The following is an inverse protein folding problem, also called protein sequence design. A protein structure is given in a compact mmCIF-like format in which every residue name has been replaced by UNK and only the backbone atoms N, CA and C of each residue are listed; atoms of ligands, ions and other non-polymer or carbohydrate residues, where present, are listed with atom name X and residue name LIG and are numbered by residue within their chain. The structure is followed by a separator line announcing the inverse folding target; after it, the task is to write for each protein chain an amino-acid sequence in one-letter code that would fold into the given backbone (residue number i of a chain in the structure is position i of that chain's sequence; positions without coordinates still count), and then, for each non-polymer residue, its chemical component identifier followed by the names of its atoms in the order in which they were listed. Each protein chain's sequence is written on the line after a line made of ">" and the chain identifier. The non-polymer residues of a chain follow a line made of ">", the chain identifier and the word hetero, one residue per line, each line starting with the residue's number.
data_IF_395422046425
#
_entry.id   IF_395422046425
#
_cell.length_a   1.000
_cell.length_b   1.000
_cell.length_c   1.000
_cell.angle_alpha   90.00
_cell.angle_beta   90.00
_cell.angle_gamma   90.00
#
_symmetry.space_group_name_H-M   'P 1'
#
loop_
_entity.id
_entity.type
_entity.pdbx_description
1 polymer ?
#
# COMPACT_ATOMS: atom_id res chain seq x y z
N UNK A 1 -3.48 1.71 -9.50
CA UNK A 1 -2.91 2.90 -9.84
C UNK A 1 -2.22 3.66 -9.70
N UNK A 2 -1.89 5.04 -10.77
CA UNK A 2 -0.67 5.81 -10.36
C UNK A 2 -1.40 7.25 -10.38
N UNK A 3 -0.71 7.94 -9.10
CA UNK A 3 -1.45 9.86 -9.49
C UNK A 3 -0.65 10.78 -9.84
N UNK A 4 -0.45 11.23 -10.11
CA UNK A 4 -0.02 12.84 -10.13
C UNK A 4 -0.50 13.89 -9.87
N UNK A 5 0.39 15.06 -9.53
CA UNK A 5 -0.56 16.47 -8.49
C UNK A 5 -1.32 16.98 -9.81
N UNK A 6 -1.95 16.71 -10.80
CA UNK A 6 -2.98 17.44 -11.29
C UNK A 6 -4.33 16.22 -10.69
N UNK A 7 -4.81 15.09 -11.13
CA UNK A 7 -5.46 14.20 -10.32
C UNK A 7 -5.61 14.43 -8.77
N UNK A 8 -4.44 14.47 -7.98
CA UNK A 8 -4.79 14.90 -6.55
C UNK A 8 -4.97 16.39 -6.50
N UNK A 9 -5.17 17.33 -7.30
CA UNK A 9 -5.71 18.01 -7.38
C UNK A 9 -7.06 18.30 -7.34
N UNK A 10 -7.39 17.55 -8.61
CA UNK A 10 -8.79 17.49 -9.05
C UNK A 10 -9.40 16.76 -8.18
N UNK A 11 -9.27 15.76 -7.65
CA UNK A 11 -9.90 14.32 -6.53
C UNK A 11 -9.22 14.69 -5.05
N UNK A 12 -8.81 15.98 -4.50
CA UNK A 12 -8.53 16.06 -3.29
C UNK A 12 -9.44 15.88 -1.96
N UNK A 13 -10.78 16.28 -2.69
CA UNK A 13 -11.86 16.59 -1.61
C UNK A 13 -12.36 15.33 -0.97
N UNK A 14 -12.25 15.95 0.14
CA UNK A 14 -12.82 14.52 1.09
C UNK A 14 -11.79 14.15 1.66
N UNK A 15 -10.28 13.98 1.12
CA UNK A 15 -8.97 13.33 1.71
C UNK A 15 -8.42 14.38 2.37
N UNK A 16 -7.69 13.04 3.54
CA UNK A 16 -7.03 13.73 4.59
C UNK A 16 -5.60 12.61 4.01
N UNK A 17 -4.27 13.33 3.65
CA UNK A 17 -2.88 12.77 3.20
C UNK A 17 -1.97 12.74 4.46
N UNK A 18 -1.01 11.58 4.80
CA UNK A 18 -0.22 11.62 5.33
C UNK A 18 1.06 11.73 4.42
N UNK A 19 2.21 12.39 4.98
CA UNK A 19 3.25 12.04 3.90
C UNK A 19 4.11 11.04 3.79
N UNK A 20 3.63 9.62 4.40
CA UNK A 20 4.00 8.57 4.06
C UNK A 20 5.66 8.20 4.65
N UNK A 21 5.76 6.82 3.87
CA UNK A 21 7.48 6.43 4.86
C UNK A 21 8.81 6.80 4.32
N UNK A 22 9.67 6.32 4.54
CA UNK A 22 10.97 6.77 3.24
C UNK A 22 10.79 6.77 2.26
N UNK A 23 9.82 6.55 1.36
CA UNK A 23 9.95 6.28 0.46
C UNK A 23 9.15 8.09 -0.45
N UNK A 24 8.21 8.30 0.85
CA UNK A 24 7.50 9.23 0.58
C UNK A 24 7.69 10.26 0.19
N UNK A 25 7.70 11.70 -0.55
CA UNK A 25 8.28 12.43 -1.44
C UNK A 25 9.06 13.56 -0.36
N UNK A 26 8.42 13.66 0.83
CA UNK A 26 9.00 14.99 1.73
C UNK A 26 10.51 13.90 2.67
N UNK A 27 9.68 12.91 2.92
CA UNK A 27 10.78 11.93 3.55
C UNK A 27 12.00 11.33 2.89
N UNK A 28 11.82 11.63 1.65
CA UNK A 28 13.05 11.13 0.62
C UNK A 28 14.04 12.25 0.42
N UNK A 29 13.23 13.09 0.30
CA UNK A 29 14.08 14.78 0.35
C UNK A 29 15.31 14.76 1.23
N UNK A 30 14.34 15.13 2.50
CA UNK A 30 14.74 14.76 3.77
C UNK A 30 16.00 13.83 4.07
N UNK A 31 15.85 12.45 3.80
CA UNK A 31 16.91 11.42 3.98
C UNK A 31 18.03 11.97 3.37
N UNK A 32 17.94 12.66 2.17
CA UNK A 32 19.10 13.26 1.20
C UNK A 32 19.96 14.18 1.87
N UNK A 33 19.34 14.98 2.78
CA UNK A 33 19.54 16.71 3.58
C UNK A 33 19.36 17.31 2.44
N UNK A 34 18.14 16.95 1.55
CA UNK A 34 17.47 18.08 1.14
C UNK A 34 16.76 18.84 1.48
N UNK A 35 16.33 19.51 2.66
CA UNK A 35 15.51 20.00 3.44
C UNK A 35 14.22 20.96 3.05
N UNK A 36 14.87 21.66 2.14
CA UNK A 36 14.22 22.95 1.57
C UNK A 36 13.22 22.43 0.59
N UNK A 37 13.98 21.37 -0.17
CA UNK A 37 13.05 20.78 -1.23
C UNK A 37 11.79 19.57 -0.39
N UNK A 38 12.14 18.97 0.87
CA UNK A 38 11.47 18.45 1.56
C UNK A 38 10.15 19.28 2.04
N UNK A 39 10.86 20.48 2.18
CA UNK A 39 9.79 21.84 3.17
C UNK A 39 8.61 22.24 1.88
N UNK A 40 9.36 22.95 0.55
CA UNK A 40 8.31 22.83 -0.78
C UNK A 40 7.66 21.57 -1.49
N UNK A 41 7.95 20.53 -0.95
CA UNK A 41 7.44 18.99 -1.23
C UNK A 41 6.02 19.16 -0.13
N UNK A 42 6.09 19.89 0.99
CA UNK A 42 5.48 19.73 2.21
C UNK A 42 4.12 21.13 2.13
N UNK A 43 4.78 21.50 1.72
CA UNK A 43 4.24 23.14 1.18
C UNK A 43 2.50 22.81 0.06
N UNK A 44 3.50 21.90 -0.74
CA UNK A 44 2.53 21.59 -2.17
C UNK A 44 1.86 20.69 -1.65
N UNK A 45 1.58 19.80 -1.35
CA UNK A 45 0.70 19.05 -0.51
C UNK A 45 -0.46 19.41 0.47
N UNK A 46 0.66 20.47 1.14
CA UNK A 46 -0.90 21.35 2.32
C UNK A 46 -1.80 22.02 0.95
N UNK A 47 -1.48 22.21 0.41
CA UNK A 47 -2.19 23.20 -0.37
C UNK A 47 -3.02 22.86 -1.15
N UNK A 48 -2.68 21.74 -1.45
CA UNK A 48 -3.57 20.65 -2.81
C UNK A 48 -4.94 20.04 -1.53
N UNK A 49 -4.22 19.26 -0.78
CA UNK A 49 -5.33 18.89 0.39
C UNK A 49 -5.86 20.03 1.36
N UNK A 50 -5.34 21.21 1.30
CA UNK A 50 -5.91 22.19 2.22
C UNK A 50 -5.67 22.02 3.86
N UNK A 51 -5.64 22.88 4.38
CA UNK A 51 -4.59 22.73 5.76
C UNK A 51 -5.25 22.21 7.11
N UNK A 52 -4.97 21.44 7.52
CA UNK A 52 -5.80 20.61 8.89
C UNK A 52 -5.71 19.20 7.86
N UNK A 53 -5.77 18.86 6.42
CA UNK A 53 -5.98 17.54 5.58
C UNK A 53 -4.61 16.76 5.36
N UNK A 54 -3.43 17.94 5.63
CA UNK A 54 -2.54 17.02 4.86
C UNK A 54 -1.07 16.98 6.27
N UNK A 55 -1.04 15.93 6.74
CA UNK A 55 -0.28 15.78 8.02
C UNK A 55 1.48 15.07 7.91
N UNK A 56 2.36 15.89 8.45
CA UNK A 56 3.51 15.11 8.53
C UNK A 56 3.89 13.96 9.00
N UNK A 57 4.31 12.57 8.75
CA UNK A 57 4.16 11.50 9.75
C UNK A 57 5.53 10.81 9.64
N UNK A 58 5.66 10.54 10.81
CA UNK A 58 6.60 9.85 12.08
C UNK A 58 6.24 8.21 12.21
N UNK A 59 7.17 7.79 11.62
CA UNK A 59 7.62 6.26 11.90
C UNK A 59 9.18 5.64 12.41
N UNK A 60 8.67 4.79 13.27
CA UNK A 60 10.41 4.17 13.82
C UNK A 60 10.36 3.11 13.76
N UNK A 61 10.85 2.21 13.08
CA UNK A 61 11.26 0.76 13.17
C UNK A 61 12.78 0.25 13.45
N UNK A 62 13.61 1.36 14.20
CA UNK A 62 14.58 1.21 14.43
C UNK A 62 15.78 1.92 14.09
N UNK A 63 15.66 2.32 12.57
CA UNK A 63 15.88 2.67 11.31
C UNK A 63 16.45 3.96 11.78
N UNK A 64 18.09 4.18 11.55
CA UNK A 64 18.98 5.49 12.01
C UNK A 64 18.37 6.18 10.76
N UNK A 65 18.19 6.17 9.88
CA UNK A 65 17.08 7.00 8.66
C UNK A 65 16.36 7.67 8.98
N UNK A 66 15.31 6.75 9.69
CA UNK A 66 13.97 7.16 10.07
C UNK A 66 14.68 8.46 11.66
N UNK A 67 14.68 8.04 12.18
CA UNK A 67 15.34 8.85 13.81
C UNK A 67 15.73 10.05 12.99
N UNK A 68 16.75 9.92 12.20
CA UNK A 68 17.26 11.57 11.46
C UNK A 68 16.13 12.25 10.60
N UNK A 69 15.55 11.50 9.88
CA UNK A 69 14.19 12.34 9.54
C UNK A 69 12.87 12.84 10.09
N UNK A 70 12.47 12.02 11.01
CA UNK A 70 11.59 12.52 12.38
C UNK A 70 12.22 13.76 13.22
N UNK A 71 13.53 13.74 13.03
CA UNK A 71 13.94 15.55 13.81
C UNK A 71 13.53 16.12 12.93
N UNK A 72 13.92 16.07 11.72
CA UNK A 72 13.89 17.38 10.25
C UNK A 72 12.19 17.23 10.51
N UNK A 73 11.23 16.20 10.48
CA UNK A 73 9.95 16.15 10.56
C UNK A 73 9.40 17.15 11.58
N UNK A 74 9.63 16.91 12.96
CA UNK A 74 9.39 17.62 13.92
C UNK A 74 9.87 19.51 13.50
N UNK A 75 11.08 19.63 13.29
CA UNK A 75 11.64 21.33 13.11
C UNK A 75 10.44 21.36 12.00
N UNK A 76 9.80 20.56 10.88
CA UNK A 76 9.51 21.04 9.56
C UNK A 76 7.63 21.44 10.16
N UNK A 77 7.46 20.94 10.89
CA UNK A 77 5.91 20.82 11.59
C UNK A 77 5.85 22.09 12.08
N UNK A 78 6.83 22.58 13.14
CA UNK A 78 6.90 23.99 13.73
C UNK A 78 7.24 25.18 13.06
N UNK A 79 7.51 24.73 11.74
CA UNK A 79 8.02 26.30 10.76
C UNK A 79 7.09 26.14 10.02
N UNK A 80 6.64 25.27 9.16
CA UNK A 80 5.53 25.46 8.77
C UNK A 80 3.74 24.88 9.37
N UNK A 81 3.99 24.80 10.23
CA UNK A 81 2.60 24.74 11.24
C UNK A 81 1.90 23.86 10.40
N UNK A 82 2.39 22.31 10.11
CA UNK A 82 1.86 21.38 9.35
C UNK A 82 1.57 20.26 10.77
N UNK A 83 0.58 19.67 10.94
CA UNK A 83 0.40 18.99 12.06
C UNK A 83 1.24 17.05 12.05
N UNK A 84 1.87 16.76 13.09
CA UNK A 84 2.36 15.76 13.12
C UNK A 84 1.24 14.59 13.46
N UNK A 85 1.76 13.47 12.90
CA UNK A 85 0.75 11.95 12.86
C UNK A 85 1.77 10.84 12.91
N UNK A 86 2.08 9.69 13.93
CA UNK A 86 2.97 8.96 14.22
C UNK A 86 1.95 7.46 13.83
N UNK A 87 2.32 6.55 13.04
CA UNK A 87 2.39 5.52 12.48
C UNK A 87 3.40 4.31 12.53
N UNK A 88 2.99 3.21 12.52
CA UNK A 88 3.56 2.31 12.25
C UNK A 88 3.93 1.44 10.97
N UNK A 89 3.31 1.86 10.10
CA UNK A 89 3.27 0.78 8.77
C UNK A 89 3.37 -0.40 8.76
N UNK A 90 1.92 -0.87 9.54
CA UNK A 90 1.83 -2.53 9.67
C UNK A 90 2.00 -3.18 8.55
N UNK A 91 2.69 -4.11 8.66
CA UNK A 91 2.83 -4.92 7.88
C UNK A 91 2.81 -6.90 7.94
N UNK A 92 2.40 -6.57 9.71
CA UNK A 92 1.89 -8.19 10.22
C UNK A 92 1.14 -8.01 11.20
N UNK A 93 0.47 -8.85 11.88
CA UNK A 93 -0.45 -8.66 13.07
C UNK A 93 0.70 -8.59 14.26
N UNK A 94 1.36 -10.08 14.33
CA UNK A 94 2.15 -10.07 15.41
C UNK A 94 3.75 -10.11 15.40
N UNK A 95 4.61 -9.43 16.64
CA UNK A 95 5.94 -9.35 16.51
C UNK A 95 6.84 -10.72 15.75
N UNK A 96 6.10 -12.19 16.39
CA UNK A 96 6.59 -13.34 15.41
C UNK A 96 6.30 -13.38 14.08
N UNK A 97 5.05 -12.72 13.65
CA UNK A 97 5.01 -13.27 12.21
C UNK A 97 6.14 -12.90 11.61
N UNK A 98 7.13 -11.91 11.78
CA UNK A 98 8.26 -11.25 10.59
C UNK A 98 8.99 -12.50 10.13
N UNK A 99 9.17 -13.62 10.68
CA UNK A 99 9.63 -14.38 9.36
C UNK A 99 9.06 -14.74 8.32
N UNK A 100 7.53 -15.04 8.54
CA UNK A 100 6.63 -15.40 8.14
C UNK A 100 6.11 -14.76 6.58
N UNK A 101 6.24 -13.10 7.34
CA UNK A 101 6.80 -11.89 6.20
C UNK A 101 7.67 -11.67 5.55
N UNK A 102 8.78 -12.61 5.61
CA UNK A 102 10.10 -12.31 5.29
C UNK A 102 9.92 -13.60 3.73
N UNK A 103 9.21 -14.64 4.39
CA UNK A 103 9.17 -15.73 3.54
C UNK A 103 7.80 -15.15 2.15
N UNK A 104 6.81 -14.61 2.55
CA UNK A 104 5.95 -13.80 1.50
C UNK A 104 6.45 -12.79 0.80
N UNK A 105 7.56 -12.05 1.06
CA UNK A 105 8.52 -11.36 0.45
C UNK A 105 9.36 -11.95 -0.65
N UNK A 106 9.73 -13.22 -0.27
CA UNK A 106 10.24 -14.18 -1.18
C UNK A 106 9.72 -14.65 -2.62
N UNK A 107 7.81 -14.98 -2.33
CA UNK A 107 6.86 -15.60 -2.57
C UNK A 107 6.95 -14.71 -3.80
N UNK A 108 6.74 -13.32 -3.49
CA UNK A 108 6.07 -12.10 -3.88
C UNK A 108 7.64 -11.58 -5.34
N UNK A 109 8.25 -11.57 -4.87
CA UNK A 109 9.66 -11.13 -5.63
C UNK A 109 10.45 -11.87 -6.59
N UNK A 110 10.17 -13.33 -6.50
CA UNK A 110 10.36 -14.44 -7.05
C UNK A 110 11.45 -14.94 -6.24
N UNK A 111 12.04 -14.19 -5.38
CA UNK A 111 13.54 -14.77 -4.56
C UNK A 111 13.29 -16.12 -3.47
N UNK A 112 14.91 -16.32 -3.13
CA UNK A 112 14.65 -17.52 -2.06
C UNK A 112 15.18 -17.32 -0.93
N UNK A 113 14.58 -17.13 0.33
CA UNK A 113 14.74 -16.74 1.49
C UNK A 113 16.54 -16.98 1.31
N UNK A 114 17.37 -17.74 1.10
CA UNK A 114 19.01 -17.80 1.04
C UNK A 114 19.86 -16.86 0.27
N UNK A 115 18.73 -15.96 -0.58
CA UNK A 115 19.12 -14.97 -1.58
C UNK A 115 19.70 -13.86 -0.92
N UNK A 116 21.05 -13.01 -0.61
CA UNK A 116 21.43 -12.35 0.07
C UNK A 116 20.78 -10.57 -0.81
N UNK A 117 20.85 -10.75 -1.91
CA UNK A 117 20.61 -9.25 -2.47
C UNK A 117 19.19 -9.49 -2.56
N UNK A 118 17.49 -9.02 -1.66
CA UNK A 118 16.37 -9.40 -1.84
C UNK A 118 15.91 -7.81 -1.22
N UNK A 119 14.60 -8.12 -1.19
CA UNK A 119 14.20 -6.93 -0.41
C UNK A 119 13.65 -7.83 1.04
N UNK A 120 14.13 -6.73 2.23
CA UNK A 120 13.70 -7.61 3.53
C UNK A 120 13.45 -6.08 4.44
N UNK A 121 12.23 -6.40 5.19
CA UNK A 121 12.06 -5.34 6.41
C UNK A 121 12.80 -5.73 7.58
N UNK A 122 13.87 -5.22 7.59
CA UNK A 122 14.75 -5.58 8.72
C UNK A 122 14.49 -5.17 10.47
N UNK A 123 14.64 -5.84 11.39
CA UNK A 123 14.29 -5.34 12.57
C UNK A 123 13.11 -5.81 13.46
N UNK A 124 12.04 -6.63 12.22
CA UNK A 124 10.66 -7.12 13.12
C UNK A 124 10.33 -6.23 13.46
N UNK A 125 10.15 -5.23 13.49
CA UNK A 125 9.39 -3.77 14.20
C UNK A 125 7.58 -3.26 13.65
N UNK A 126 7.56 -4.09 12.35
CA UNK A 126 6.48 -4.05 11.75
C UNK A 126 5.17 -4.42 11.89
N UNK A 127 4.94 -4.81 13.24
CA UNK A 127 4.21 -5.31 14.11
C UNK A 127 2.76 -4.28 14.25
N UNK A 128 1.75 -4.89 14.48
CA UNK A 128 0.63 -3.93 14.99
C UNK A 128 0.75 -3.66 16.41
N UNK A 129 1.77 -2.67 17.11
CA UNK A 129 2.22 -2.22 18.37
C UNK A 129 0.89 -1.61 18.96
N UNK A 130 0.98 -1.69 20.41
CA UNK A 130 -0.09 -1.27 21.47
C UNK A 130 0.49 0.31 21.73
N UNK A 131 -1.24 0.39 22.06
CA UNK A 131 -1.16 2.07 22.28
C UNK A 131 0.26 2.56 23.25
N UNK A 132 0.14 1.63 23.94
CA UNK A 132 1.31 2.10 25.18
C UNK A 132 2.81 2.09 24.51
N UNK A 133 3.23 1.04 23.65
CA UNK A 133 4.67 0.95 22.71
C UNK A 133 4.30 2.11 22.09
N UNK A 134 3.77 2.54 21.57
CA UNK A 134 3.52 3.52 20.39
C UNK A 134 3.52 5.33 20.98
N UNK A 135 3.23 4.99 22.14
CA UNK A 135 3.07 6.37 23.29
C UNK A 135 5.02 6.68 23.63
N UNK A 136 5.00 5.06 24.15
CA UNK A 136 6.76 5.28 24.62
C UNK A 136 7.80 5.48 23.70
N UNK A 137 7.47 5.03 22.04
CA UNK A 137 8.19 5.21 20.95
C UNK A 137 8.26 6.80 20.40
N UNK A 138 6.84 7.29 20.53
CA UNK A 138 7.00 8.49 19.86
C UNK A 138 6.62 9.50 21.00
N UNK A 139 7.31 9.16 22.79
CA UNK A 139 7.35 10.34 23.50
C UNK A 139 7.53 11.79 23.73
N UNK A 140 8.58 11.71 22.76
CA UNK A 140 9.26 13.30 22.27
C UNK A 140 8.26 14.35 21.41
N UNK A 141 7.13 13.54 20.74
CA UNK A 141 5.65 14.32 19.86
C UNK A 141 4.47 13.31 20.09
N UNK A 142 4.21 13.78 21.89
CA UNK A 142 2.41 13.18 22.08
C UNK A 142 1.36 13.73 21.03
N UNK A 143 1.73 14.82 20.64
CA UNK A 143 0.60 15.06 19.48
C UNK A 143 0.29 14.30 18.65
N UNK A 144 1.23 14.05 18.17
CA UNK A 144 1.46 12.71 16.92
C UNK A 144 0.45 11.47 17.00
N UNK A 145 0.69 10.88 17.90
CA UNK A 145 -0.39 9.84 18.47
C UNK A 145 -1.63 10.69 18.95
N UNK A 146 -2.15 11.28 19.25
CA UNK A 146 -3.24 12.00 19.59
C UNK A 146 -3.82 12.36 18.52
N UNK A 147 -3.24 13.19 17.69
CA UNK A 147 -3.75 13.29 16.47
C UNK A 147 -4.35 12.19 15.54
N UNK A 148 -3.63 10.57 15.69
CA UNK A 148 -4.36 9.52 14.98
C UNK A 148 -5.71 9.42 15.31
N UNK A 149 -5.95 9.77 16.41
CA UNK A 149 -7.65 9.43 16.95
C UNK A 149 -8.49 10.79 16.38
N UNK A 150 -7.63 12.13 16.51
CA UNK A 150 -8.77 13.02 15.17
C UNK A 150 -8.69 13.18 14.31
N UNK A 151 -7.71 12.35 13.72
CA UNK A 151 -8.12 11.95 12.31
C UNK A 151 -9.40 10.91 11.68
N UNK A 152 -8.92 9.82 12.91
CA UNK A 152 -9.91 8.58 13.18
C UNK A 152 -10.92 9.14 12.57
N UNK A 153 -11.59 10.08 13.91
CA UNK A 153 -12.74 10.78 14.14
C UNK A 153 -13.36 11.91 12.86
N UNK A 154 -12.46 11.72 12.35
CA UNK A 154 -12.94 12.81 10.66
C UNK A 154 -13.36 11.62 9.62
N UNK A 155 -12.93 10.62 9.72
CA UNK A 155 -13.02 9.58 8.35
C UNK A 155 -14.08 8.94 8.89
N UNK A 156 -15.40 9.30 7.69
CA UNK A 156 -16.62 8.80 7.69
C UNK A 156 -16.43 8.07 6.55
N UNK A 157 -16.78 6.60 6.13
CA UNK A 157 -16.68 5.83 5.07
C UNK A 157 -17.58 5.22 5.48
N UNK A 158 -18.60 4.92 4.16
CA UNK A 158 -19.75 3.76 4.18
C UNK A 158 -19.02 2.92 2.92
N UNK A 159 -18.76 1.54 3.40
CA UNK A 159 -18.47 0.52 2.62
C UNK A 159 -19.57 -0.20 1.86
N UNK A 160 -20.19 0.22 0.74
CA UNK A 160 -21.79 -0.91 0.05
C UNK A 160 -20.93 -2.29 0.28
N UNK A 161 -21.13 -3.14 0.88
CA UNK A 161 -20.90 -4.74 0.68
C UNK A 161 -21.62 -5.71 -0.07
N UNK A 162 -20.89 -6.80 -0.86
CA UNK A 162 -22.37 -7.25 -1.63
C UNK A 162 -22.78 -6.87 -3.24
N UNK A 163 -22.01 -5.03 -3.55
CA UNK A 163 -22.72 -5.09 -4.67
C UNK A 163 -20.82 -5.76 -5.43
N UNK A 164 -20.97 -5.89 -6.68
CA UNK A 164 -19.61 -5.80 -7.13
C UNK A 164 -19.30 -4.76 -7.87
N UNK A 165 -18.51 -4.61 -8.19
CA UNK A 165 -17.81 -3.22 -8.64
C UNK A 165 -16.72 -3.40 -9.83
N UNK A 166 -16.91 -4.72 -10.19
CA UNK A 166 -15.71 -4.82 -10.86
C UNK A 166 -16.20 -4.60 -12.56
N UNK A 167 -15.78 -3.88 -13.53
CA UNK A 167 -16.01 -3.47 -15.17
C UNK A 167 -16.33 -4.78 -15.54
N UNK A 168 -17.75 -4.48 -15.90
CA UNK A 168 -18.79 -5.83 -16.76
C UNK A 168 -18.21 -5.75 -18.28
N UNK A 169 -17.60 -6.67 -18.55
CA UNK A 169 -16.98 -7.11 -19.81
C UNK A 169 -17.94 -7.43 -20.89
N UNK A 170 -18.16 -6.86 -21.62
CA UNK A 170 -19.23 -6.73 -23.01
C UNK A 170 -18.77 -8.35 -23.44
N UNK A 171 -20.06 -9.17 -23.91
CA UNK A 171 -19.75 -9.84 -24.49
C UNK A 171 -20.26 -10.09 -25.96
N UNK A 172 -19.71 -10.74 -26.95
CA UNK A 172 -20.33 -10.74 -28.28
C UNK A 172 -22.04 -11.11 -28.27
N UNK A 173 -22.78 -10.78 -29.33
CA UNK A 173 -24.17 -10.86 -29.48
C UNK A 173 -24.13 -12.67 -29.49
N UNK A 174 -25.47 -13.32 -28.48
CA UNK A 174 -25.23 -14.78 -28.24
C UNK A 174 -24.56 -15.31 -27.48
N UNK A 175 -23.92 -14.86 -26.75
CA UNK A 175 -23.29 -14.99 -25.49
C UNK A 175 -23.83 -14.40 -23.98
N UNK A 176 -23.86 -15.19 -23.12
CA UNK A 176 -23.41 -14.23 -21.82
C UNK A 176 -22.30 -14.71 -21.55
N UNK A 177 -21.71 -14.01 -19.77
CA UNK A 177 -20.28 -14.21 -19.31
C UNK A 177 -19.69 -15.52 -19.11
N UNK A 178 -20.19 -16.33 -19.18
CA UNK A 178 -20.12 -17.81 -18.83
C UNK A 178 -20.04 -18.88 -20.09
N UNK A 179 -20.73 -18.47 -21.06
CA UNK A 179 -20.49 -19.34 -21.84
C UNK A 179 -19.73 -18.71 -22.71
N UNK A 180 -19.72 -17.39 -22.91
CA UNK A 180 -18.44 -16.24 -23.79
C UNK A 180 -16.81 -17.23 -23.33
N UNK A 181 -16.86 -17.23 -21.55
CA UNK A 181 -15.73 -17.63 -21.22
C UNK A 181 -15.56 -19.30 -21.66
N UNK A 182 -16.51 -20.13 -21.21
CA UNK A 182 -15.99 -21.68 -22.07
C UNK A 182 -15.46 -21.51 -23.40
N UNK A 183 -15.93 -20.36 -24.17
CA UNK A 183 -15.88 -20.53 -25.90
C UNK A 183 -14.04 -20.33 -25.79
N UNK A 184 -13.74 -19.09 -24.93
CA UNK A 184 -12.19 -18.59 -25.01
C UNK A 184 -11.17 -19.44 -24.50
N UNK A 185 -11.97 -20.41 -23.48
CA UNK A 185 -11.44 -21.75 -22.66
C UNK A 185 -10.92 -22.67 -23.71
N UNK A 186 -12.02 -23.07 -24.66
CA UNK A 186 -11.92 -24.01 -25.27
C UNK A 186 -11.51 -23.70 -26.55
N UNK A 187 -10.97 -22.76 -27.45
CA UNK A 187 -10.48 -22.13 -28.42
C UNK A 187 -8.71 -22.22 -27.63
N UNK A 188 -8.74 -21.34 -26.49
CA UNK A 188 -7.26 -21.11 -26.41
C UNK A 188 -6.30 -22.75 -25.87
N UNK A 189 -7.58 -23.70 -25.44
CA UNK A 189 -6.71 -25.01 -25.32
C UNK A 189 -6.79 -25.95 -26.07
N UNK A 190 -7.41 -25.46 -27.73
CA UNK A 190 -7.23 -26.27 -29.17
C UNK A 190 -5.72 -25.49 -28.81
N UNK A 191 -5.68 -24.38 -29.09
CA UNK A 191 -4.42 -23.83 -29.86
C UNK A 191 -3.21 -24.32 -29.13
N UNK A 192 -2.81 -24.44 -27.82
CA UNK A 192 -1.95 -25.02 -26.80
C UNK A 192 -1.68 -26.17 -27.07
N UNK A 193 -2.82 -27.43 -27.26
CA UNK A 193 -2.99 -28.59 -27.14
C UNK A 193 -3.50 -29.15 -28.14
N UNK A 194 -2.89 -29.12 -29.56
CA UNK A 194 -3.53 -29.31 -30.83
C UNK A 194 -3.80 -30.56 -30.74
N UNK A 195 -3.11 -31.89 -30.33
CA UNK A 195 -3.14 -33.15 -30.23
C UNK A 195 -4.27 -33.68 -29.34
N UNK A 196 -4.55 -32.56 -28.54
CA UNK A 196 -5.61 -33.11 -27.81
C UNK A 196 -7.31 -33.26 -28.39
N UNK A 197 -7.52 -32.63 -29.58
CA UNK A 197 -8.52 -32.69 -30.73
C UNK A 197 -8.23 -33.40 -31.64
N UNK A 198 -7.46 -34.49 -31.94
CA UNK A 198 -7.70 -35.44 -32.66
C UNK A 198 -8.54 -36.45 -32.64
N UNK A 199 -9.28 -36.47 -31.47
CA UNK A 199 -10.07 -37.63 -31.36
C UNK A 199 -12.01 -37.29 -30.83
N UNK A 200 -12.02 -35.55 -30.88
CA UNK A 200 -13.21 -34.90 -31.39
C UNK A 200 -14.52 -35.14 -30.34
N UNK A 201 -14.00 -35.37 -29.59
CA UNK A 201 -14.97 -34.93 -27.72
C UNK A 201 -13.81 -34.82 -27.06
N UNK A 202 -13.56 -32.92 -26.44
CA UNK A 202 -13.41 -32.89 -25.24
C UNK A 202 -14.52 -33.24 -24.27
N UNK A 203 -14.82 -33.90 -23.06
CA UNK A 203 -15.59 -35.14 -22.29
C UNK A 203 -15.45 -33.71 -21.13
N UNK A 204 -16.28 -32.54 -21.33
CA UNK A 204 -16.64 -31.24 -20.05
C UNK A 204 -17.02 -32.41 -18.72
N UNK A 205 -16.86 -33.63 -18.46
CA UNK A 205 -17.08 -33.86 -17.19
C UNK A 205 -15.89 -34.34 -16.75
N UNK A 206 -14.66 -34.30 -17.16
CA UNK A 206 -13.45 -34.83 -16.50
C UNK A 206 -12.52 -32.97 -16.66
N UNK A 207 -12.85 -32.95 -15.70
CA UNK A 207 -12.26 -31.51 -15.22
C UNK A 207 -10.64 -31.49 -15.49
N UNK A 208 -9.93 -30.48 -15.64
CA UNK A 208 -8.86 -29.95 -15.82
C UNK A 208 -7.85 -30.43 -14.82
N UNK A 209 -8.16 -31.02 -14.21
CA UNK A 209 -6.92 -32.01 -13.04
C UNK A 209 -6.12 -33.00 -13.58
N UNK A 210 -6.61 -33.39 -15.11
CA UNK A 210 -6.10 -34.57 -15.17
C UNK A 210 -4.40 -34.31 -16.58
N UNK A 211 -4.52 -32.44 -16.79
CA UNK A 211 -2.85 -32.85 -17.27
C UNK A 211 -1.96 -32.62 -16.52
N UNK A 212 -1.28 -33.26 -16.81
CA UNK A 212 0.13 -33.78 -15.98
C UNK A 212 1.25 -33.32 -16.94
#
# INVERSE_FOLDING_TARGET
>A
PRVDYEVLTEYHEGIIALSACLAGEVQRYLARGMYEMGMEAAKRYENIFGKGNFFLELQDHGISTQQYVNQQLVRMSEELNIELVATNDIHYTYAEDADAHDILLCIQTGKLVTDENRMRYEGGQYYCKSPEEMAELFSYAPQAIENTYKIAQRCNVEIEFGVTKVPKYEVPEGYDSWSYLNHLCYEGLAKRYPDMNADGEIDSTQGIYNIK
#
